data_IF_056014793845
#
_entry.id   IF_056014793845
#
_cell.length_a   1.000
_cell.length_b   1.000
_cell.length_c   1.000
_cell.angle_alpha   90.00
_cell.angle_beta   90.00
_cell.angle_gamma   90.00
#
_symmetry.space_group_name_H-M   'P 1'
#
loop_
_entity.id
_entity.type
_entity.pdbx_description
1 polymer ?
#
# COMPACT_ATOMS: atom_id res chain seq x y z
N UNK A 1 12.12 0.10 13.12
CA UNK A 1 12.88 -1.14 11.27
C UNK A 1 13.18 0.44 10.65
N UNK A 2 13.67 0.01 9.38
CA UNK A 2 13.92 1.09 8.27
C UNK A 2 12.89 0.23 7.36
N UNK A 3 11.91 0.91 6.74
CA UNK A 3 11.29 0.20 5.38
C UNK A 3 12.37 0.51 4.00
N UNK A 4 11.67 0.10 3.38
CA UNK A 4 12.00 0.08 1.60
C UNK A 4 12.73 1.01 0.89
N UNK A 5 12.24 2.70 1.68
CA UNK A 5 12.32 3.87 1.09
C UNK A 5 14.19 4.68 2.09
N UNK A 6 14.16 3.49 3.19
CA UNK A 6 14.96 4.37 3.85
C UNK A 6 14.48 5.15 5.17
N UNK A 7 13.16 5.48 5.54
CA UNK A 7 12.14 5.74 6.64
C UNK A 7 12.21 4.55 7.88
N UNK A 8 12.03 5.56 8.79
CA UNK A 8 11.69 4.61 10.07
C UNK A 8 10.31 4.21 10.08
N UNK A 9 9.98 2.88 10.40
CA UNK A 9 8.38 2.73 10.65
C UNK A 9 8.75 1.84 12.13
N UNK A 10 6.90 1.67 12.68
CA UNK A 10 6.67 0.50 13.77
C UNK A 10 6.62 -0.61 13.38
N UNK A 11 7.60 -1.87 14.15
CA UNK A 11 7.21 -2.85 13.83
C UNK A 11 6.83 -3.65 15.45
N UNK A 12 5.63 -4.49 15.82
CA UNK A 12 5.74 -4.75 17.29
C UNK A 12 5.68 -6.14 17.56
N UNK A 13 5.93 -6.64 18.23
CA UNK A 13 6.34 -8.04 18.47
C UNK A 13 4.72 -8.64 19.91
N UNK A 14 4.19 -9.46 19.92
CA UNK A 14 3.24 -10.05 20.59
C UNK A 14 4.32 -11.71 20.79
N UNK A 15 4.17 -11.93 21.79
CA UNK A 15 3.89 -13.29 22.90
C UNK A 15 3.06 -13.63 23.46
N UNK A 16 2.36 -15.01 23.30
CA UNK A 16 1.50 -15.79 23.92
C UNK A 16 1.75 -16.30 24.91
N UNK A 17 1.36 -17.20 26.34
CA UNK A 17 1.06 -17.47 26.93
C UNK A 17 1.57 -18.95 26.54
N UNK A 18 1.42 -19.28 25.85
CA UNK A 18 1.72 -20.61 24.97
C UNK A 18 3.23 -20.98 24.22
N UNK A 19 3.53 -19.86 24.52
CA UNK A 19 5.17 -19.55 23.51
C UNK A 19 4.46 -19.59 22.19
N UNK A 20 3.56 -18.98 21.40
CA UNK A 20 3.10 -18.54 20.22
C UNK A 20 3.57 -16.89 20.24
N UNK A 21 3.85 -17.02 18.85
CA UNK A 21 4.25 -15.40 18.85
C UNK A 21 4.15 -14.87 17.13
N UNK A 22 3.70 -13.50 17.14
CA UNK A 22 3.25 -12.25 15.97
C UNK A 22 4.76 -11.49 16.09
N UNK A 23 4.80 -11.68 15.24
CA UNK A 23 5.07 -9.98 14.53
C UNK A 23 4.69 -9.17 13.64
N UNK A 24 4.83 -7.96 13.32
CA UNK A 24 4.20 -7.13 12.15
C UNK A 24 4.84 -5.78 12.04
N UNK A 25 5.46 -5.23 11.13
CA UNK A 25 5.09 -4.00 11.18
C UNK A 25 4.23 -3.06 10.47
N UNK A 26 3.89 -1.67 11.01
CA UNK A 26 2.93 -1.04 9.99
C UNK A 26 3.45 -0.35 8.64
N UNK A 27 2.95 -0.51 7.52
CA UNK A 27 3.54 0.15 6.34
C UNK A 27 3.38 1.52 6.29
N UNK A 28 3.99 1.67 5.96
CA UNK A 28 4.07 3.56 5.87
C UNK A 28 3.68 4.14 3.77
N UNK A 29 2.66 4.66 3.77
CA UNK A 29 2.69 5.23 2.38
C UNK A 29 3.35 6.22 1.75
N UNK A 30 3.58 6.04 0.77
CA UNK A 30 4.35 7.24 -0.22
C UNK A 30 3.87 8.39 -0.42
N UNK A 31 2.09 8.27 -0.71
CA UNK A 31 1.75 9.66 -0.25
C UNK A 31 0.34 9.09 0.96
N UNK A 32 -0.67 9.84 1.03
CA UNK A 32 -1.70 9.71 2.14
C UNK A 32 -2.97 10.58 1.40
N UNK A 33 -4.39 9.78 1.74
CA UNK A 33 -5.46 10.67 1.54
C UNK A 33 -5.62 11.41 3.00
N UNK A 34 -6.87 12.53 2.63
CA UNK A 34 -7.09 13.50 3.54
C UNK A 34 -8.24 12.88 4.39
N UNK A 35 -8.45 11.84 4.60
CA UNK A 35 -9.01 11.19 5.87
C UNK A 35 -8.42 9.75 6.05
N UNK A 36 -7.06 9.93 5.81
CA UNK A 36 -6.05 8.63 6.67
C UNK A 36 -6.36 9.14 7.84
N UNK A 37 -6.08 7.81 8.83
CA UNK A 37 -5.64 7.80 10.30
C UNK A 37 -3.88 8.19 10.55
N UNK A 38 -3.78 9.01 11.18
CA UNK A 38 -2.67 9.90 11.60
C UNK A 38 -1.20 8.84 11.61
N UNK A 39 -0.27 8.49 10.83
CA UNK A 39 0.82 8.45 11.35
C UNK A 39 2.00 9.11 12.07
N UNK A 40 2.00 8.27 13.53
CA UNK A 40 2.59 9.44 14.48
C UNK A 40 4.03 9.50 14.30
N UNK A 41 4.33 10.68 13.72
CA UNK A 41 6.20 10.71 13.62
C UNK A 41 6.48 11.72 14.95
N UNK A 42 8.04 11.40 15.04
CA UNK A 42 8.26 12.37 15.99
C UNK A 42 8.71 13.91 16.04
N UNK A 43 8.90 14.31 14.49
CA UNK A 43 9.00 15.66 14.20
C UNK A 43 10.32 16.43 14.60
N UNK A 44 11.36 15.65 15.43
CA UNK A 44 12.48 15.93 15.44
C UNK A 44 13.27 15.78 14.00
N UNK A 45 13.50 17.25 13.73
CA UNK A 45 14.40 17.62 12.41
C UNK A 45 16.04 17.05 12.48
N UNK A 46 16.39 16.88 13.51
CA UNK A 46 17.72 16.10 13.75
C UNK A 46 17.55 14.49 13.80
N UNK A 47 16.84 13.85 13.32
CA UNK A 47 16.73 12.41 13.45
C UNK A 47 15.79 12.12 12.44
N UNK A 48 16.33 11.68 11.29
CA UNK A 48 15.12 10.97 10.22
C UNK A 48 15.13 12.05 9.68
N UNK A 49 15.01 13.50 9.63
CA UNK A 49 14.31 14.45 9.11
C UNK A 49 13.44 14.72 9.53
N UNK A 50 12.89 14.40 11.05
CA UNK A 50 11.53 14.22 11.25
C UNK A 50 10.78 13.25 11.24
N UNK A 51 10.91 12.59 10.77
CA UNK A 51 9.92 11.07 10.22
C UNK A 51 10.29 9.77 11.23
N UNK A 52 11.13 10.35 12.33
CA UNK A 52 11.28 9.19 13.53
C UNK A 52 10.34 8.81 14.07
N UNK A 53 10.18 7.93 14.93
CA UNK A 53 8.73 6.91 15.42
C UNK A 53 9.25 6.74 16.54
N UNK A 54 9.91 6.96 18.02
CA UNK A 54 10.10 6.92 19.17
C UNK A 54 8.75 7.25 19.75
N UNK A 55 8.21 8.31 19.52
CA UNK A 55 6.81 8.35 20.25
C UNK A 55 5.94 7.51 20.13
N UNK A 56 5.81 6.97 18.68
CA UNK A 56 4.70 5.48 18.14
C UNK A 56 5.52 4.30 19.33
N UNK A 57 6.94 4.12 19.06
CA UNK A 57 7.37 3.22 20.03
C UNK A 57 7.42 2.93 21.45
N UNK A 58 7.31 4.29 21.79
CA UNK A 58 6.39 4.48 23.41
C UNK A 58 5.35 3.96 23.76
N UNK A 59 4.08 4.50 22.79
CA UNK A 59 2.87 3.76 22.74
C UNK A 59 3.09 2.29 22.75
N UNK A 60 3.63 1.93 21.74
CA UNK A 60 3.09 0.09 21.88
C UNK A 60 3.86 0.10 23.49
N UNK A 61 4.80 0.15 23.97
CA UNK A 61 5.90 -0.36 24.91
C UNK A 61 5.36 -0.03 26.07
N UNK A 62 4.43 1.04 26.16
CA UNK A 62 3.46 2.15 27.46
C UNK A 62 2.38 1.81 27.74
N UNK A 63 1.47 2.84 26.85
CA UNK A 63 0.23 2.48 27.33
C UNK A 63 -0.66 1.56 26.88
N UNK A 64 -0.59 1.05 25.44
CA UNK A 64 -0.94 -0.23 24.78
C UNK A 64 -0.68 -1.43 25.87
N UNK A 65 0.87 -1.38 25.25
CA UNK A 65 1.19 -2.92 26.18
C UNK A 65 0.32 -2.56 27.80
N UNK A 66 0.09 -1.72 28.41
CA UNK A 66 -0.76 -1.50 29.97
C UNK A 66 -1.87 -2.13 29.77
N UNK A 67 -2.64 -1.74 28.77
CA UNK A 67 -3.97 -1.63 28.39
C UNK A 67 -4.35 -3.55 27.55
N UNK A 68 -3.48 -3.94 26.90
CA UNK A 68 -3.48 -5.93 26.60
C UNK A 68 -2.94 -6.80 26.98
N UNK A 69 -2.14 -6.35 27.75
CA UNK A 69 -1.25 -7.73 28.18
C UNK A 69 -2.07 -8.74 28.82
N UNK A 70 -2.13 -9.52 28.94
CA UNK A 70 -3.15 -10.24 29.93
C UNK A 70 -4.70 -10.32 29.23
N UNK A 71 -5.02 -9.76 27.99
CA UNK A 71 -6.08 -9.96 27.33
C UNK A 71 -5.90 -11.24 26.26
N UNK A 72 -7.11 -12.10 26.59
CA UNK A 72 -7.22 -13.19 25.35
C UNK A 72 -6.80 -12.76 23.74
N UNK A 73 -6.13 -12.92 23.60
CA UNK A 73 -5.71 -12.75 21.65
C UNK A 73 -6.77 -13.34 20.78
N UNK A 74 -7.60 -14.06 21.46
CA UNK A 74 -8.78 -15.18 20.19
C UNK A 74 -9.92 -14.09 20.26
N UNK A 75 -9.95 -12.58 21.08
CA UNK A 75 -10.65 -11.58 20.92
C UNK A 75 -10.21 -10.22 20.11
N UNK A 76 -10.20 -10.74 19.12
CA UNK A 76 -9.29 -9.63 17.86
C UNK A 76 -10.01 -7.81 18.03
N UNK A 77 -11.10 -8.05 18.01
CA UNK A 77 -11.73 -7.12 17.99
C UNK A 77 -12.32 -6.55 19.36
N UNK A 78 -11.92 -7.01 20.44
CA UNK A 78 -11.88 -6.57 21.48
C UNK A 78 -10.90 -5.89 21.90
N UNK A 79 -10.01 -6.25 21.28
CA UNK A 79 -8.46 -5.47 21.58
C UNK A 79 -8.08 -4.67 21.08
N UNK A 80 -8.51 -4.40 19.25
CA UNK A 80 -8.64 -3.70 18.79
C UNK A 80 -9.41 -2.26 19.17
N UNK A 81 -10.58 -2.58 19.81
CA UNK A 81 -11.51 -1.86 20.18
C UNK A 81 -10.75 -1.17 21.70
N UNK A 82 -10.20 -1.83 22.64
CA UNK A 82 -9.07 -1.42 23.42
C UNK A 82 -8.22 -0.01 23.20
N UNK A 83 -7.79 -0.58 22.26
CA UNK A 83 -6.89 0.45 21.54
C UNK A 83 -7.31 1.93 21.11
N UNK A 84 -8.47 1.71 20.05
CA UNK A 84 -9.00 2.85 19.21
C UNK A 84 -9.51 3.80 20.85
N UNK A 85 -10.43 2.90 22.31
CA UNK A 85 -10.85 3.78 22.76
C UNK A 85 -9.67 4.11 23.59
N UNK A 86 -8.61 4.01 23.67
CA UNK A 86 -7.71 4.24 24.52
C UNK A 86 -7.34 5.42 23.75
N UNK A 87 -7.03 5.33 22.79
CA UNK A 87 -6.85 6.48 21.43
C UNK A 87 -7.48 8.06 21.72
N UNK A 88 -8.81 7.51 21.81
CA UNK A 88 -10.20 8.27 21.42
C UNK A 88 -10.40 9.23 20.60
N UNK A 89 -9.68 9.86 19.96
CA UNK A 89 -9.22 10.40 18.48
C UNK A 89 -10.19 9.85 17.58
N UNK A 90 -10.91 10.84 16.53
CA UNK A 90 -11.16 10.55 15.76
C UNK A 90 -10.28 9.44 14.68
N UNK A 91 -8.83 10.61 14.43
CA UNK A 91 -7.91 9.73 13.36
C UNK A 91 -7.06 9.50 14.18
N UNK A 92 -6.66 8.63 15.35
CA UNK A 92 -5.77 8.32 16.32
C UNK A 92 -4.53 9.13 16.28
N UNK A 93 -5.05 9.81 16.05
CA UNK A 93 -3.64 11.07 16.72
C UNK A 93 -3.38 11.12 17.98
N UNK A 94 -3.60 10.38 18.81
CA UNK A 94 -2.87 10.44 20.19
C UNK A 94 -1.81 9.10 20.17
N UNK A 95 -2.01 7.82 19.83
CA UNK A 95 -1.35 6.61 19.63
C UNK A 95 -0.54 6.62 18.73
N UNK A 96 -0.70 6.70 17.28
CA UNK A 96 -1.09 7.32 16.07
C UNK A 96 -1.05 5.90 15.85
N UNK A 97 -1.44 5.75 14.55
CA UNK A 97 -2.21 4.61 13.71
C UNK A 97 -1.22 3.45 13.80
N UNK A 98 0.10 3.72 13.47
CA UNK A 98 1.17 3.29 13.15
C UNK A 98 1.38 2.38 14.41
N UNK A 99 1.36 3.03 15.04
CA UNK A 99 1.25 2.29 16.80
C UNK A 99 0.12 0.58 16.58
N UNK A 100 -1.08 1.52 16.68
CA UNK A 100 -2.30 0.31 16.85
C UNK A 100 -1.74 -0.78 15.99
N UNK A 101 -1.94 -0.32 14.36
CA UNK A 101 -1.90 -1.14 13.58
C UNK A 101 -1.08 -2.37 13.40
N UNK A 102 0.05 -1.99 14.13
CA UNK A 102 1.41 -2.88 14.03
C UNK A 102 1.19 -3.95 15.17
N UNK A 103 0.39 -3.32 16.31
CA UNK A 103 0.39 -4.19 17.47
C UNK A 103 -1.45 -5.41 17.40
N UNK A 104 -2.12 -4.19 16.28
CA UNK A 104 -3.57 -5.65 15.96
C UNK A 104 -2.52 -6.36 15.15
N UNK A 105 -2.01 -6.18 13.83
CA UNK A 105 -1.05 -7.14 12.58
C UNK A 105 -0.81 -8.26 13.90
N UNK A 106 0.41 -7.96 15.11
CA UNK A 106 0.87 -9.02 15.40
C UNK A 106 0.48 -9.59 16.48
N UNK A 107 -0.92 -9.32 17.13
CA UNK A 107 -2.22 -10.15 17.91
C UNK A 107 -2.54 -10.55 16.80
N UNK A 108 -3.28 -10.97 15.71
CA UNK A 108 -3.67 -11.55 14.71
C UNK A 108 -2.50 -12.65 14.08
N UNK A 109 -1.81 -12.44 14.08
CA UNK A 109 -0.44 -13.44 13.83
C UNK A 109 -0.18 -14.61 14.83
N UNK A 110 0.03 -13.96 16.12
CA UNK A 110 0.22 -14.75 17.45
C UNK A 110 -0.62 -15.83 17.24
N UNK A 111 -2.21 -14.99 17.15
CA UNK A 111 -3.60 -16.17 17.40
C UNK A 111 -3.52 -17.15 16.50
N UNK A 112 -2.93 -16.56 15.28
CA UNK A 112 -2.98 -17.25 14.39
C UNK A 112 -2.24 -18.75 14.48
N UNK A 113 -0.74 -18.41 14.56
CA UNK A 113 0.34 -19.64 15.46
C UNK A 113 -0.04 -20.03 16.70
N UNK A 114 -0.59 -19.86 17.14
CA UNK A 114 -1.70 -20.59 18.71
C UNK A 114 -2.57 -21.85 17.91
N UNK A 115 -3.08 -21.05 17.03
CA UNK A 115 -4.28 -22.21 16.61
C UNK A 115 -3.68 -23.06 15.33
N UNK A 116 -2.34 -23.06 15.30
CA UNK A 116 -1.67 -23.52 14.17
C UNK A 116 -2.44 -23.74 12.95
N UNK A 117 -3.07 -22.48 12.46
CA UNK A 117 -4.10 -22.04 11.05
C UNK A 117 -2.84 -20.96 10.04
N UNK A 118 -2.95 -20.49 8.76
CA UNK A 118 -2.66 -19.58 8.11
C UNK A 118 -3.26 -18.32 8.69
N UNK A 119 -2.56 -17.43 8.42
CA UNK A 119 -2.94 -15.92 9.06
C UNK A 119 -4.36 -15.44 8.41
N UNK A 120 -4.67 -15.97 7.24
CA UNK A 120 -5.27 -15.64 5.79
C UNK A 120 -6.80 -16.57 6.51
N UNK A 121 -6.69 -17.71 7.08
CA UNK A 121 -7.64 -18.59 7.51
C UNK A 121 -8.05 -17.92 8.58
N UNK A 122 -7.48 -17.29 9.69
CA UNK A 122 -7.63 -17.17 10.79
C UNK A 122 -8.45 -15.64 10.53
N UNK A 123 -8.15 -14.88 9.36
CA UNK A 123 -9.17 -13.69 9.10
C UNK A 123 -10.39 -14.02 8.78
N UNK A 124 -10.37 -14.96 8.32
CA UNK A 124 -11.48 -15.40 7.73
C UNK A 124 -12.74 -15.75 8.54
N UNK A 125 -12.12 -16.41 9.28
CA UNK A 125 -12.66 -16.97 10.63
C UNK A 125 -13.40 -15.61 11.17
N UNK A 126 -12.69 -14.78 11.84
CA UNK A 126 -13.14 -13.51 12.31
C UNK A 126 -14.52 -12.70 11.37
N UNK A 127 -14.11 -12.66 9.93
CA UNK A 127 -15.46 -12.40 9.09
C UNK A 127 -16.17 -13.89 9.29
N UNK A 128 -16.46 -14.65 9.64
CA UNK A 128 -17.32 -15.70 9.45
C UNK A 128 -17.53 -16.70 8.35
N UNK A 129 -16.48 -16.24 7.53
CA UNK A 129 -16.12 -16.76 6.38
C UNK A 129 -16.24 -18.63 6.11
N UNK A 130 -16.87 -19.16 5.95
CA UNK A 130 -17.25 -20.70 5.49
C UNK A 130 -16.92 -21.56 4.35
N UNK A 131 -16.77 -20.77 3.85
CA UNK A 131 -16.03 -20.69 2.07
C UNK A 131 -14.89 -21.41 1.72
N UNK A 132 -14.90 -21.84 0.46
CA UNK A 132 -13.50 -21.59 -0.39
C UNK A 132 -12.76 -20.40 -0.09
N UNK A 133 -11.41 -20.32 -0.44
CA UNK A 133 -11.03 -19.48 -0.41
C UNK A 133 -10.40 -18.80 -2.08
N UNK A 134 -10.22 -17.34 -2.28
CA UNK A 134 -10.06 -17.21 -3.80
C UNK A 134 -8.75 -16.06 -3.53
N UNK A 135 -7.85 -16.40 -4.03
CA UNK A 135 -6.71 -16.04 -4.47
C UNK A 135 -6.86 -14.51 -5.61
N UNK A 136 -6.74 -13.97 -4.68
CA UNK A 136 -6.93 -12.23 -5.17
C UNK A 136 -5.98 -12.14 -6.66
N UNK A 137 -6.76 -11.36 -7.69
CA UNK A 137 -6.13 -11.15 -9.27
C UNK A 137 -5.03 -10.41 -8.71
N UNK A 138 -3.02 -10.07 -8.66
CA UNK A 138 -2.28 -9.52 -8.76
C UNK A 138 -2.87 -8.26 -9.44
N UNK A 139 -2.65 -6.91 -9.13
CA UNK A 139 -2.75 -5.16 -9.16
C UNK A 139 -1.46 -4.83 -9.50
N UNK A 140 -0.75 -5.05 -11.01
CA UNK A 140 0.54 -4.70 -10.45
C UNK A 140 1.39 -3.38 -11.28
N UNK A 141 1.83 -1.83 -10.25
CA UNK A 141 2.07 -0.92 -10.62
C UNK A 141 3.36 -1.23 -11.55
N UNK A 142 3.27 -0.58 -12.57
CA UNK A 142 4.49 -0.79 -13.67
C UNK A 142 4.83 0.65 -14.21
N UNK A 143 3.49 1.56 -14.14
CA UNK A 143 4.12 3.07 -14.55
C UNK A 143 3.35 4.38 -13.24
N UNK A 144 4.06 4.93 -13.10
CA UNK A 144 4.39 5.72 -11.82
C UNK A 144 3.92 7.48 -12.61
N UNK A 145 3.06 8.20 -12.01
CA UNK A 145 3.48 9.87 -12.30
C UNK A 145 2.77 10.47 -10.97
N UNK A 146 2.40 11.63 -11.17
CA UNK A 146 1.83 12.45 -9.34
C UNK A 146 2.82 12.14 -8.25
N UNK A 147 2.51 11.88 -7.17
CA UNK A 147 3.62 12.13 -6.47
C UNK A 147 4.60 11.35 -5.98
N UNK A 148 4.19 9.75 -7.15
CA UNK A 148 5.00 8.87 -7.19
C UNK A 148 6.01 8.72 -8.20
N UNK A 149 6.21 10.00 -8.67
CA UNK A 149 7.12 9.97 -9.87
C UNK A 149 7.71 11.28 -10.09
N UNK A 150 9.02 11.59 -9.68
CA UNK A 150 9.37 12.92 -10.54
C UNK A 150 9.40 13.14 -12.11
N UNK A 151 7.77 12.90 -12.83
CA UNK A 151 7.60 13.23 -14.14
C UNK A 151 6.35 14.44 -14.03
N UNK A 152 6.11 14.78 -15.61
CA UNK A 152 4.99 15.37 -16.07
C UNK A 152 3.38 14.73 -16.13
N UNK A 153 3.83 13.05 -15.48
CA UNK A 153 2.53 12.62 -15.17
C UNK A 153 1.33 13.04 -14.48
N UNK A 154 -0.19 12.72 -14.71
CA UNK A 154 -0.65 13.72 -13.50
C UNK A 154 -1.06 12.51 -12.86
N UNK A 155 -1.55 11.49 -13.10
CA UNK A 155 -2.21 9.91 -12.92
C UNK A 155 -0.99 9.33 -12.01
N UNK A 156 -1.26 8.76 -10.94
CA UNK A 156 -0.28 8.48 -9.88
C UNK A 156 -0.19 7.32 -10.14
N UNK A 157 -1.00 6.10 -10.74
CA UNK A 157 -0.46 4.78 -10.69
C UNK A 157 -1.24 4.61 -11.86
N UNK A 158 -0.36 3.70 -12.78
CA UNK A 158 -1.09 2.66 -14.23
C UNK A 158 -0.54 1.25 -13.77
N UNK A 159 -1.77 0.63 -13.16
CA UNK A 159 -1.09 -1.38 -12.82
C UNK A 159 -2.03 -1.52 -14.00
N UNK A 160 -1.57 -3.55 -14.23
CA UNK A 160 -1.75 -4.47 -15.16
C UNK A 160 -2.41 -5.25 -14.05
N UNK A 161 -3.51 -6.52 -14.48
CA UNK A 161 -3.99 -6.98 -13.86
C UNK A 161 -3.97 -7.99 -15.29
N UNK A 162 -3.35 -9.29 -14.64
CA UNK A 162 -3.20 -10.47 -15.84
C UNK A 162 -4.02 -11.16 -15.63
N UNK A 163 -5.14 -11.27 -16.07
CA UNK A 163 -6.89 -11.87 -15.95
C UNK A 163 -6.33 -13.18 -16.40
N UNK A 164 -5.99 -13.15 -17.69
CA UNK A 164 -5.20 -14.38 -18.40
C UNK A 164 -4.53 -15.35 -17.61
N UNK A 165 -4.19 -15.19 -16.45
CA UNK A 165 -3.29 -16.13 -15.91
C UNK A 165 -4.03 -17.27 -15.15
N UNK A 166 -3.66 -18.68 -15.13
CA UNK A 166 -4.34 -19.38 -14.84
C UNK A 166 -4.27 -19.52 -13.04
N UNK A 167 -3.43 -19.45 -12.92
CA UNK A 167 -3.05 -19.75 -11.46
C UNK A 167 -1.95 -17.81 -11.17
N UNK A 168 -1.88 -18.02 -9.91
CA UNK A 168 -1.21 -16.89 -9.64
C UNK A 168 0.38 -16.48 -9.69
N UNK A 169 1.51 -17.83 -10.14
CA UNK A 169 2.53 -18.19 -11.00
C UNK A 169 2.82 -17.21 -12.14
N UNK A 170 1.50 -18.12 -13.22
CA UNK A 170 1.19 -17.45 -14.79
C UNK A 170 0.77 -15.95 -14.57
N UNK A 171 0.28 -15.69 -13.79
CA UNK A 171 -0.20 -14.08 -13.25
C UNK A 171 0.93 -13.38 -13.06
N UNK A 172 1.74 -13.93 -12.56
CA UNK A 172 3.08 -13.25 -11.76
C UNK A 172 3.89 -13.40 -13.19
N UNK A 173 4.16 -14.27 -13.94
CA UNK A 173 5.15 -14.23 -14.90
C UNK A 173 4.45 -13.16 -16.36
N UNK A 174 3.08 -13.34 -16.69
CA UNK A 174 2.57 -12.11 -17.24
C UNK A 174 2.88 -11.18 -16.87
N UNK A 175 2.79 -10.48 -15.41
CA UNK A 175 3.10 -9.31 -15.56
C UNK A 175 4.53 -8.69 -15.61
N UNK A 176 5.05 -9.76 -15.03
CA UNK A 176 6.90 -9.27 -15.28
C UNK A 176 6.68 -9.43 -16.62
N UNK A 177 6.75 -9.90 -17.83
CA UNK A 177 7.09 -10.13 -18.81
C UNK A 177 6.68 -9.20 -20.05
N UNK A 178 5.58 -8.23 -19.11
CA UNK A 178 5.12 -6.75 -20.12
C UNK A 178 5.58 -5.73 -19.04
N UNK A 179 6.69 -6.05 -17.93
CA UNK A 179 6.84 -5.22 -17.27
C UNK A 179 8.31 -4.85 -18.14
N UNK A 180 8.60 -6.22 -18.51
CA UNK A 180 9.86 -6.05 -19.03
C UNK A 180 9.84 -5.75 -20.96
N UNK A 181 9.02 -5.59 -21.70
CA UNK A 181 8.21 -5.24 -22.65
C UNK A 181 8.17 -4.35 -22.38
N UNK A 182 7.02 -3.21 -21.77
CA UNK A 182 7.08 -1.95 -21.73
C UNK A 182 8.86 -1.08 -21.07
N UNK A 183 9.48 -1.75 -20.45
CA UNK A 183 11.07 -0.89 -20.70
C UNK A 183 11.40 -0.91 -22.06
N UNK A 184 11.11 -1.64 -22.79
CA UNK A 184 11.79 -2.01 -24.53
C UNK A 184 11.27 -0.88 -25.24
N UNK A 185 9.67 -1.03 -24.83
CA UNK A 185 9.15 0.14 -25.20
C UNK A 185 9.43 1.40 -25.39
N UNK A 186 9.59 1.72 -23.78
CA UNK A 186 10.15 3.45 -23.49
C UNK A 186 11.06 3.74 -24.15
N UNK A 187 12.60 3.08 -23.73
CA UNK A 187 13.43 2.91 -24.36
C UNK A 187 13.78 2.76 -26.14
N UNK A 188 12.61 2.08 -26.85
CA UNK A 188 12.14 2.55 -28.25
C UNK A 188 11.99 3.69 -29.01
N UNK A 189 11.38 4.54 -27.72
CA UNK A 189 11.12 5.94 -27.74
C UNK A 189 11.85 6.54 -27.37
N UNK A 190 12.93 6.67 -26.64
CA UNK A 190 13.74 7.35 -26.43
C UNK A 190 13.62 7.62 -25.07
N UNK A 191 12.76 7.23 -24.10
CA UNK A 191 11.62 7.73 -22.86
C UNK A 191 12.62 7.05 -21.66
N UNK A 192 12.90 7.84 -20.62
CA UNK A 192 13.42 6.93 -19.49
C UNK A 192 12.69 5.94 -18.78
N UNK A 193 13.63 4.86 -18.47
CA UNK A 193 13.12 3.80 -17.36
C UNK A 193 13.92 3.77 -16.39
N UNK A 194 14.04 5.26 -15.41
CA UNK A 194 14.26 5.12 -14.23
C UNK A 194 12.92 4.96 -13.66
N UNK A 195 12.76 4.29 -12.12
CA UNK A 195 11.44 4.45 -11.59
C UNK A 195 10.89 5.25 -10.66
N UNK A 196 9.92 5.14 -10.40
CA UNK A 196 8.94 5.61 -9.49
C UNK A 196 9.46 5.08 -7.93
N UNK A 197 8.75 5.73 -7.03
CA UNK A 197 8.60 5.47 -5.55
C UNK A 197 8.20 3.47 -5.04
N UNK A 198 7.23 3.78 -6.10
CA UNK A 198 6.76 2.26 -6.08
C UNK A 198 7.05 1.22 -7.07
N UNK A 199 8.24 1.30 -7.25
CA UNK A 199 8.93 0.68 -8.91
C UNK A 199 8.38 0.54 -10.41
N UNK A 200 6.93 1.27 -10.15
CA UNK A 200 6.94 1.51 -11.95
C UNK A 200 8.05 2.84 -12.63
N UNK A 201 7.41 2.50 -14.46
CA UNK A 201 9.10 3.06 -14.86
C UNK A 201 7.86 4.83 -14.72
N UNK A 202 9.06 5.78 -14.50
CA UNK A 202 8.69 7.16 -14.64
C UNK A 202 9.03 7.74 -15.77
N UNK A 203 8.59 7.88 -17.01
CA UNK A 203 8.55 8.60 -18.03
C UNK A 203 8.09 10.24 -17.79
N UNK A 204 8.94 11.14 -18.98
CA UNK A 204 7.75 12.04 -19.46
C UNK A 204 7.34 11.63 -20.15
N UNK A 205 6.23 12.18 -20.58
CA UNK A 205 5.07 11.67 -21.01
C UNK A 205 4.08 12.90 -22.20
N UNK A 206 3.81 12.67 -23.08
CA UNK A 206 3.11 13.87 -23.68
C UNK A 206 1.38 14.00 -22.86
N UNK A 207 0.89 12.54 -22.43
CA UNK A 207 -0.53 12.64 -21.76
C UNK A 207 -0.50 12.05 -20.91
N UNK A 208 -1.64 11.99 -19.78
CA UNK A 208 -2.04 10.46 -19.75
C UNK A 208 -2.07 9.35 -20.30
N UNK A 209 -2.47 9.63 -21.66
CA UNK A 209 -3.34 8.67 -22.40
C UNK A 209 -2.13 8.16 -22.99
N UNK A 210 -0.75 8.48 -23.25
CA UNK A 210 -0.08 7.90 -23.56
C UNK A 210 1.16 6.93 -23.15
N UNK A 211 0.54 6.52 -21.32
CA UNK A 211 1.09 5.98 -20.80
C UNK A 211 0.22 4.48 -21.12
N UNK A 212 -1.24 4.75 -21.26
CA UNK A 212 -2.04 3.52 -21.66
C UNK A 212 -1.43 2.95 -23.26
N UNK A 213 -0.93 4.15 -24.52
CA UNK A 213 -0.55 3.26 -25.19
C UNK A 213 0.73 2.87 -25.01
N UNK A 214 1.69 3.27 -23.97
CA UNK A 214 2.91 2.74 -24.29
C UNK A 214 2.63 1.31 -23.57
N UNK A 215 1.77 1.01 -22.60
CA UNK A 215 0.93 0.09 -21.62
C UNK A 215 0.62 -1.27 -22.49
N UNK A 216 -0.26 -0.82 -23.82
CA UNK A 216 -0.75 -1.59 -24.48
C UNK A 216 0.07 -2.17 -25.53
N UNK A 217 1.08 -0.90 -25.93
CA UNK A 217 1.75 -1.64 -27.12
C UNK A 217 3.27 -2.89 -26.23
N UNK A 218 3.13 -2.87 -25.01
CA UNK A 218 3.96 -3.82 -23.87
C UNK A 218 3.66 -5.17 -24.20
N UNK A 219 2.03 -5.03 -23.64
CA UNK A 219 0.96 -6.23 -23.60
C UNK A 219 1.45 -6.80 -24.82
N UNK A 220 0.87 -6.15 -25.68
CA UNK A 220 0.99 -6.85 -27.68
C UNK A 220 2.35 -7.59 -27.77
N UNK A 221 3.70 -6.36 -27.28
CA UNK A 221 5.07 -6.86 -27.32
C UNK A 221 5.50 -8.26 -26.42
N UNK A 222 4.76 -8.16 -25.01
CA UNK A 222 4.79 -9.44 -24.95
C UNK A 222 4.21 -10.75 -25.42
N UNK A 223 3.39 -10.44 -26.61
CA UNK A 223 2.58 -12.04 -26.99
C UNK A 223 1.29 -12.37 -25.98
N UNK A 224 0.85 -11.08 -25.61
CA UNK A 224 -0.65 -11.34 -24.85
C UNK A 224 -1.77 -10.54 -25.46
N UNK A 225 -2.90 -10.45 -25.44
CA UNK A 225 -4.07 -9.94 -25.61
C UNK A 225 -4.55 -8.63 -25.16
N UNK A 226 -4.60 -7.85 -24.81
CA UNK A 226 -4.77 -6.39 -23.96
C UNK A 226 -6.64 -6.49 -24.14
N UNK A 227 -6.86 -6.39 -22.83
CA UNK A 227 -8.62 -6.57 -22.88
C UNK A 227 -8.70 -7.72 -22.55
N UNK A 228 -7.74 -9.25 -22.69
CA UNK A 228 -8.38 -10.61 -22.57
C UNK A 228 -7.44 -11.01 -21.66
N UNK A 229 -6.28 -11.39 -22.22
CA UNK A 229 -4.91 -11.87 -21.06
C UNK A 229 -4.57 -10.65 -19.75
N UNK A 230 -4.57 -9.60 -20.09
CA UNK A 230 -3.95 -8.33 -19.69
C UNK A 230 -5.30 -7.33 -19.59
N UNK A 231 -5.81 -6.68 -18.29
CA UNK A 231 -6.24 -5.84 -18.37
C UNK A 231 -6.00 -4.20 -17.50
N UNK A 232 -6.13 -3.05 -17.41
CA UNK A 232 -5.92 -2.10 -16.40
C UNK A 232 -6.74 -1.96 -15.30
N UNK A 233 -5.85 -1.08 -14.61
CA UNK A 233 -6.37 -0.38 -13.18
C UNK A 233 -5.45 0.77 -12.85
N UNK A 234 -5.97 1.56 -12.29
CA UNK A 234 -5.18 2.87 -11.89
C UNK A 234 -5.72 3.81 -10.93
N UNK A 235 -5.22 4.15 -10.13
CA UNK A 235 -5.09 4.58 -8.80
C UNK A 235 -5.02 6.73 -9.20
N UNK A 236 -5.32 7.36 -9.49
CA UNK A 236 -5.74 8.76 -10.17
C UNK A 236 -4.97 9.59 -8.87
N UNK A 237 -5.26 9.19 -7.29
CA UNK A 237 -5.31 10.04 -6.19
C UNK A 237 -5.29 11.61 -6.69
N UNK A 238 -7.27 11.51 -7.34
CA UNK A 238 -7.42 12.58 -7.63
C UNK A 238 -7.49 13.84 -6.85
N UNK A 239 -7.63 13.73 -5.52
CA UNK A 239 -7.20 14.60 -4.35
C UNK A 239 -6.16 15.90 -4.24
N UNK A 240 -5.04 15.19 -5.31
CA UNK A 240 -3.74 15.97 -5.60
C UNK A 240 -3.85 17.11 -6.65
N UNK A 241 -4.68 17.02 -7.68
CA UNK A 241 -5.04 17.56 -8.84
C UNK A 241 -6.61 18.24 -8.97
N UNK A 242 -7.04 17.85 -7.44
CA UNK A 242 -8.29 18.78 -7.31
C UNK A 242 -7.90 20.79 -6.98
N UNK A 243 -8.46 20.98 -7.52
CA UNK A 243 -8.43 22.51 -6.70
C UNK A 243 -9.81 23.09 -6.32
N UNK A 244 -10.18 23.09 -5.07
CA UNK A 244 -11.43 23.09 -4.29
C UNK A 244 -11.61 25.11 -4.48
N UNK A 245 -10.79 26.11 -5.34
CA UNK A 245 -11.12 27.13 -5.03
C UNK A 245 -12.14 27.31 -6.10
N UNK A 246 -11.53 26.26 -7.30
CA UNK A 246 -11.91 26.97 -8.85
C UNK A 246 -13.44 25.76 -8.63
N UNK A 247 -13.07 24.58 -8.00
CA UNK A 247 -14.27 23.40 -8.36
C UNK A 247 -13.40 22.28 -9.48
N UNK A 248 -12.44 22.58 -9.52
CA UNK A 248 -11.70 21.93 -11.10
C UNK A 248 -10.74 20.82 -10.93
N UNK A 249 -10.13 19.58 -11.78
CA UNK A 249 -9.41 19.21 -11.37
C UNK A 249 -8.64 19.17 -12.65
N UNK A 250 -7.29 20.02 -12.57
CA UNK A 250 -6.09 20.81 -13.44
C UNK A 250 -5.12 19.77 -13.73
N UNK A 251 -5.13 19.18 -14.93
CA UNK A 251 -3.88 17.77 -15.38
C UNK A 251 -3.05 18.85 -15.75
N UNK A 252 -1.94 19.31 -14.52
CA UNK A 252 -0.79 20.06 -14.99
C UNK A 252 0.29 19.84 -16.19
N UNK A 253 0.31 18.60 -16.17
CA UNK A 253 1.33 17.46 -17.29
C UNK A 253 0.63 17.54 -18.67
N UNK A 254 -0.81 18.26 -18.90
CA UNK A 254 -1.34 18.32 -20.00
C UNK A 254 -1.60 19.56 -20.29
N UNK A 255 -2.07 20.33 -19.26
CA UNK A 255 -2.09 21.69 -19.19
C UNK A 255 -3.91 22.04 -19.40
N UNK A 256 -4.40 20.99 -19.11
CA UNK A 256 -6.31 20.76 -18.90
C UNK A 256 -6.59 20.97 -17.68
N UNK A 257 -7.91 21.17 -17.70
CA UNK A 257 -8.89 20.92 -16.47
C UNK A 257 -9.99 20.80 -16.69
N UNK A 258 -10.63 20.07 -15.73
CA UNK A 258 -12.13 19.28 -16.03
C UNK A 258 -12.56 19.54 -14.94
N UNK A 259 -14.26 19.36 -14.70
CA UNK A 259 -15.06 19.29 -13.84
C UNK A 259 -15.35 17.73 -13.74
N UNK A 260 -16.10 17.41 -12.55
CA UNK A 260 -16.50 16.29 -12.23
C UNK A 260 -17.89 15.68 -13.16
#
# INVERSE_FOLDING_TARGET
IIDSRGNPTVEAEVYLEDGSFGRAAAPSGASTGSREALELRDGDKSRFGGKGVLKAVANVNGPIAKAIVGKCSCDQSGIDKIMIELDGTENKDKLGANAILAVSLAVAKAEAASRKVPLYKYIGELYGHKGKYVMPLPMMNILNGGKHADNNVDIQEFMIQPVGGKNIREALRIGAEVFHALASVLKKKGLSTGVGDEGGFAPNLKSNAEAFACIKEAVEKAGYEFGKDVTLAMDCASSEFYNSEKGLYELKGEGKSFTS
#
